data_IF_642641729710
#
_entry.id   IF_642641729710
#
_cell.length_a   1.000
_cell.length_b   1.000
_cell.length_c   1.000
_cell.angle_alpha   90.00
_cell.angle_beta   90.00
_cell.angle_gamma   90.00
#
_symmetry.space_group_name_H-M   'P 1'
#
loop_
_entity.id
_entity.type
_entity.pdbx_description
1 polymer ?
#
# COMPACT_ATOMS: atom_id res chain seq x y z
N UNK A 1 -4.19 -6.19 19.09
CA UNK A 1 -4.29 -6.45 17.47
C UNK A 1 -3.34 -6.36 17.07
N UNK A 2 -2.31 -6.75 16.64
CA UNK A 2 -0.94 -6.61 16.00
C UNK A 2 -1.42 -6.47 15.06
N UNK A 3 0.08 -5.67 15.09
CA UNK A 3 -0.33 -4.53 13.43
C UNK A 3 0.67 -5.09 12.54
N UNK A 4 0.00 -6.02 11.35
CA UNK A 4 0.55 -6.68 10.08
C UNK A 4 0.47 -6.27 9.53
N UNK A 5 2.00 -5.78 8.75
CA UNK A 5 2.00 -5.32 7.28
C UNK A 5 1.89 -6.46 6.53
N UNK A 6 1.00 -6.34 5.44
CA UNK A 6 0.69 -7.28 4.22
C UNK A 6 2.50 -6.51 3.29
N UNK A 7 2.85 -8.02 2.87
CA UNK A 7 4.02 -7.91 2.11
C UNK A 7 3.36 -7.83 0.58
N UNK A 8 4.12 -8.02 -0.42
CA UNK A 8 3.84 -7.86 -1.98
C UNK A 8 2.98 -8.89 -2.20
N UNK A 9 3.42 -10.41 -2.22
CA UNK A 9 3.12 -11.16 -2.19
C UNK A 9 1.29 -11.19 -1.68
N UNK A 10 0.95 -10.65 -0.49
CA UNK A 10 -0.20 -10.76 0.20
C UNK A 10 -1.18 -10.10 -0.51
N UNK A 11 -0.59 -8.71 -0.88
CA UNK A 11 -1.05 -7.85 -1.96
C UNK A 11 -1.63 -8.41 -3.72
N UNK A 12 -0.36 -9.39 -4.05
CA UNK A 12 -1.15 -9.62 -4.86
C UNK A 12 -2.29 -10.90 -5.21
N UNK A 13 -1.91 -12.04 -3.66
CA UNK A 13 -3.17 -12.23 -4.22
C UNK A 13 -4.68 -11.88 -3.63
N UNK A 14 -4.46 -10.50 -2.77
CA UNK A 14 -5.85 -10.01 -2.70
C UNK A 14 -6.29 -9.37 -4.00
N UNK A 15 -5.37 -8.84 -4.64
CA UNK A 15 -6.11 -8.74 -6.27
C UNK A 15 -6.95 -9.63 -6.93
N UNK A 16 -6.05 -11.16 -6.88
CA UNK A 16 -6.61 -11.98 -7.46
C UNK A 16 -7.94 -12.46 -6.68
N UNK A 17 -8.24 -12.45 -5.21
CA UNK A 17 -9.29 -13.34 -4.77
C UNK A 17 -10.56 -12.34 -5.05
N UNK A 18 -10.05 -10.96 -5.02
CA UNK A 18 -11.64 -9.96 -5.27
C UNK A 18 -11.98 -10.04 -7.11
N UNK A 19 -11.36 -10.63 -7.65
CA UNK A 19 -11.16 -11.02 -9.09
C UNK A 19 -12.37 -12.22 -8.79
N UNK A 20 -12.16 -13.09 -8.25
CA UNK A 20 -12.73 -14.45 -8.05
C UNK A 20 -13.74 -13.95 -7.15
N UNK A 21 -14.38 -12.96 -7.02
CA UNK A 21 -15.65 -12.70 -6.04
C UNK A 21 -15.44 -12.96 -4.36
N UNK A 22 -14.21 -13.13 -3.97
CA UNK A 22 -14.29 -13.78 -2.60
C UNK A 22 -14.53 -11.82 -1.93
N UNK A 23 -15.47 -11.82 -0.38
CA UNK A 23 -15.67 -11.12 0.24
C UNK A 23 -14.08 -10.93 0.61
N UNK A 24 -14.15 -9.91 1.28
CA UNK A 24 -13.09 -9.30 2.61
C UNK A 24 -12.91 -10.13 3.98
N UNK A 25 -14.18 -10.62 4.30
CA UNK A 25 -13.75 -11.24 4.94
C UNK A 25 -13.44 -13.00 4.81
N UNK A 26 -13.86 -13.35 3.48
CA UNK A 26 -13.38 -14.44 3.19
C UNK A 26 -11.28 -14.24 3.09
N UNK A 27 -11.02 -13.46 2.25
CA UNK A 27 -9.74 -12.62 2.08
C UNK A 27 -8.85 -12.64 3.30
N UNK A 28 -9.39 -11.95 4.26
CA UNK A 28 -8.97 -11.77 5.31
C UNK A 28 -8.68 -13.43 6.33
N UNK A 29 -9.64 -14.61 6.44
CA UNK A 29 -9.37 -16.11 6.58
C UNK A 29 -8.49 -16.61 5.95
N UNK A 30 -8.06 -16.57 4.71
CA UNK A 30 -7.36 -16.97 4.06
C UNK A 30 -5.69 -16.35 3.73
N UNK A 31 -5.46 -15.01 4.33
CA UNK A 31 -4.54 -14.58 4.77
C UNK A 31 -4.13 -14.28 5.88
N UNK A 32 -5.14 -15.24 6.92
CA UNK A 32 -4.75 -15.15 8.63
C UNK A 32 -4.59 -13.57 9.43
N UNK A 33 -5.25 -12.91 9.06
CA UNK A 33 -5.82 -11.52 9.31
C UNK A 33 -6.71 -10.83 9.48
N UNK A 34 -6.77 -9.96 10.41
CA UNK A 34 -8.06 -9.48 10.27
C UNK A 34 -8.92 -8.65 8.78
N UNK A 35 -9.91 -8.84 9.27
CA UNK A 35 -10.65 -7.58 8.17
C UNK A 35 -10.35 -6.08 8.08
N UNK A 36 -10.18 -5.52 8.80
CA UNK A 36 -10.28 -4.28 9.11
C UNK A 36 -9.22 -3.96 8.21
N UNK A 37 -7.58 -5.05 8.02
CA UNK A 37 -6.47 -4.60 7.31
C UNK A 37 -6.89 -5.29 5.88
N UNK A 38 -7.58 -5.75 5.66
CA UNK A 38 -8.22 -6.07 4.07
C UNK A 38 -9.30 -4.83 4.00
N UNK A 39 -9.94 -3.84 4.67
CA UNK A 39 -10.70 -2.87 4.17
C UNK A 39 -9.91 -1.60 4.26
N UNK A 40 -8.78 -1.93 5.04
CA UNK A 40 -7.93 -0.66 4.85
C UNK A 40 -7.15 -0.36 3.66
N UNK A 41 -6.61 -2.01 3.41
CA UNK A 41 -6.12 -2.16 2.20
C UNK A 41 -6.67 -1.82 1.01
N UNK A 42 -8.13 -2.04 0.86
CA UNK A 42 -8.60 -2.23 -0.37
C UNK A 42 -8.76 -0.84 -0.93
N UNK A 43 -9.24 0.59 0.31
CA UNK A 43 -8.97 2.14 0.48
C UNK A 43 -7.73 2.96 0.28
N UNK A 44 -6.65 1.89 -0.44
CA UNK A 44 -5.43 2.69 -0.97
C UNK A 44 -6.08 2.88 -2.43
N UNK A 45 -6.73 2.37 -3.17
CA UNK A 45 -7.40 2.02 -4.59
C UNK A 45 -8.92 2.99 -4.38
N UNK A 46 -9.03 3.77 -5.02
CA UNK A 46 -10.23 4.79 -5.42
C UNK A 46 -11.29 3.54 -5.91
N UNK A 47 -10.58 2.91 -7.05
CA UNK A 47 -11.56 1.98 -8.12
C UNK A 47 -11.21 1.07 -7.50
N UNK A 48 -10.90 -0.22 -8.80
CA UNK A 48 -10.52 -1.00 -8.67
C UNK A 48 -8.91 -1.91 -7.82
N UNK A 49 -9.19 -2.43 -6.82
CA UNK A 49 -8.18 -2.73 -6.52
C UNK A 49 -7.08 -3.38 -7.24
N UNK A 50 -5.96 -2.72 -7.08
CA UNK A 50 -4.61 -3.13 -7.98
C UNK A 50 -3.35 -3.28 -6.88
N UNK A 51 -2.67 -4.54 -7.13
CA UNK A 51 -1.70 -4.76 -5.98
C UNK A 51 -0.41 -3.80 -6.06
N UNK A 52 0.04 -3.76 -6.95
CA UNK A 52 1.15 -2.60 -7.87
C UNK A 52 0.54 -1.11 -7.43
N UNK A 53 -0.60 -0.49 -7.15
CA UNK A 53 -0.66 0.96 -6.71
C UNK A 53 -1.44 1.25 -5.37
N UNK A 54 -1.38 -0.11 -4.78
CA UNK A 54 -1.14 -0.26 -3.27
C UNK A 54 -0.07 0.10 -3.02
N UNK A 55 0.77 -1.06 -3.29
CA UNK A 55 2.31 -1.11 -2.80
C UNK A 55 3.17 0.71 -3.52
N UNK A 56 2.93 1.41 -4.31
CA UNK A 56 2.83 2.65 -4.79
C UNK A 56 2.79 3.29 -3.79
N UNK A 57 1.34 3.48 -3.46
CA UNK A 57 0.83 4.43 -2.49
C UNK A 57 1.75 4.15 -0.94
N UNK A 58 1.59 3.12 -0.83
CA UNK A 58 2.10 2.49 0.95
C UNK A 58 4.09 3.34 0.56
N UNK A 59 4.93 3.13 -0.49
CA UNK A 59 5.76 3.92 -0.85
C UNK A 59 6.29 5.25 -0.63
N UNK A 60 5.11 5.96 -1.29
CA UNK A 60 4.88 7.20 -1.16
C UNK A 60 4.69 7.53 -0.28
N UNK A 61 3.56 7.31 0.74
CA UNK A 61 3.29 7.91 1.94
C UNK A 61 4.84 7.13 3.31
N UNK A 62 5.50 6.78 2.71
CA UNK A 62 6.37 6.10 3.43
C UNK A 62 7.76 6.94 3.19
N UNK A 63 7.74 7.35 2.03
CA UNK A 63 8.83 8.20 1.76
C UNK A 63 8.62 9.92 2.69
N UNK A 64 7.33 10.00 2.55
CA UNK A 64 7.04 11.42 3.29
C UNK A 64 6.81 11.26 4.78
N UNK A 65 7.53 10.65 5.22
CA UNK A 65 7.75 10.27 6.96
C UNK A 65 9.40 10.74 6.58
N UNK A 66 9.31 11.44 8.37
CA UNK A 66 10.50 12.18 8.80
C UNK A 66 10.82 13.34 8.41
N UNK A 67 11.83 14.08 8.83
CA UNK A 67 11.79 15.43 8.49
C UNK A 67 12.47 15.75 7.25
N UNK A 68 11.49 16.80 6.74
CA UNK A 68 11.39 16.85 5.69
C UNK A 68 12.66 18.06 5.05
N UNK A 69 13.75 17.93 3.97
CA UNK A 69 14.98 18.18 3.74
C UNK A 69 14.73 19.68 3.32
N UNK A 70 15.45 20.40 3.57
CA UNK A 70 15.26 22.18 2.73
C UNK A 70 15.76 22.13 1.50
N UNK A 71 16.49 21.11 0.80
CA UNK A 71 17.09 21.26 -0.44
C UNK A 71 15.84 21.28 -1.85
N UNK A 72 15.45 22.87 -1.82
CA UNK A 72 14.71 22.67 -3.52
C UNK A 72 15.12 22.20 -4.42
N UNK A 73 14.46 22.00 -5.60
CA UNK A 73 15.35 21.64 -6.84
C UNK A 73 16.20 22.98 -7.47
N UNK A 74 15.99 24.28 -6.72
CA UNK A 74 16.87 25.38 -7.25
C UNK A 74 18.20 25.15 -7.15
N UNK A 75 18.48 24.65 -5.13
CA UNK A 75 19.34 24.19 -4.16
C UNK A 75 20.42 22.89 -5.12
N UNK A 76 19.59 21.95 -5.32
CA UNK A 76 20.16 21.27 -6.47
C UNK A 76 20.55 21.40 -7.63
N UNK A 77 20.18 21.61 -8.38
CA UNK A 77 20.32 22.44 -9.97
C UNK A 77 21.86 22.94 -9.55
N UNK A 78 22.22 23.78 -8.44
CA UNK A 78 23.21 24.93 -8.38
C UNK A 78 24.40 23.69 -8.01
N UNK A 79 24.29 22.94 -7.10
CA UNK A 79 25.32 22.25 -7.07
C UNK A 79 25.61 20.92 -7.77
N UNK A 80 25.29 20.97 -9.17
CA UNK A 80 25.44 20.12 -10.06
C UNK A 80 25.92 20.99 -11.33
N UNK A 81 25.81 21.90 -11.06
CA UNK A 81 27.06 22.99 -12.33
C UNK A 81 28.19 23.67 -11.27
#
# INVERSE_FOLDING_TARGET
MSFKHLTLNERNKIEVLIKEGYSSRGIAKILGCHHSTISRELKRCEAEYKAHAAEKDKKHKSSLKGRKNKSTIEIIGTINE
#
